data_IF_639983880773
#
_entry.id   IF_639983880773
#
_cell.length_a   1.000
_cell.length_b   1.000
_cell.length_c   1.000
_cell.angle_alpha   90.00
_cell.angle_beta   90.00
_cell.angle_gamma   90.00
#
_symmetry.space_group_name_H-M   'P 1'
#
loop_
_entity.id
_entity.type
_entity.pdbx_description
1 polymer ?
#
# COMPACT_ATOMS: atom_id res chain seq x y z
N UNK A 1 4.65 13.53 6.12
CA UNK A 1 4.26 12.12 5.99
C UNK A 1 6.17 11.41 5.60
N UNK A 2 6.10 11.27 4.11
CA UNK A 2 7.18 10.55 3.55
C UNK A 2 8.89 11.60 4.36
N UNK A 3 8.75 12.61 4.60
CA UNK A 3 10.06 13.31 5.29
C UNK A 3 10.40 12.91 6.67
N UNK A 4 9.09 12.90 7.32
CA UNK A 4 9.08 12.20 8.75
C UNK A 4 9.29 11.54 9.23
N UNK A 5 8.36 10.24 8.29
CA UNK A 5 8.90 8.98 8.29
C UNK A 5 10.42 8.94 8.03
N UNK A 6 11.23 9.40 6.70
CA UNK A 6 12.54 9.24 7.18
C UNK A 6 13.55 9.29 8.33
N UNK A 7 12.91 11.13 8.96
CA UNK A 7 13.62 11.70 9.60
C UNK A 7 13.65 10.45 11.20
N UNK A 8 12.40 9.74 11.54
CA UNK A 8 11.77 8.82 12.04
C UNK A 8 12.14 7.61 12.03
N UNK A 9 12.76 7.12 10.26
CA UNK A 9 14.01 5.50 10.40
C UNK A 9 15.23 5.93 10.72
N UNK A 10 15.97 7.37 10.63
CA UNK A 10 17.35 7.63 11.06
C UNK A 10 17.33 7.68 12.73
N UNK A 11 16.04 8.28 13.01
CA UNK A 11 16.20 8.39 14.82
C UNK A 11 15.90 7.07 15.79
N UNK A 12 15.79 6.33 14.99
CA UNK A 12 15.48 4.33 15.15
C UNK A 12 16.61 3.63 14.79
N UNK A 13 17.53 4.35 13.92
CA UNK A 13 18.94 3.63 13.53
C UNK A 13 18.64 2.50 13.03
N UNK A 14 17.30 2.84 11.70
CA UNK A 14 16.74 1.51 11.03
C UNK A 14 17.44 2.14 9.65
N UNK A 15 17.69 0.55 8.81
CA UNK A 15 18.25 0.95 7.22
C UNK A 15 17.49 1.69 6.51
N UNK A 16 18.07 2.57 5.80
CA UNK A 16 17.30 3.44 5.05
C UNK A 16 17.21 3.11 3.60
N UNK A 17 17.42 1.84 3.48
CA UNK A 17 17.29 0.55 2.57
C UNK A 17 15.65 0.66 2.53
N UNK A 18 14.93 0.15 3.73
CA UNK A 18 13.66 -0.27 4.27
C UNK A 18 12.63 0.93 2.91
N UNK A 19 13.19 2.21 2.57
CA UNK A 19 12.39 3.91 2.10
C UNK A 19 12.29 3.14 0.72
N UNK A 20 12.79 2.29 0.07
CA UNK A 20 12.37 2.00 -1.00
C UNK A 20 10.87 1.50 -1.50
N UNK A 21 10.25 0.85 -0.42
CA UNK A 21 9.35 0.09 -0.65
C UNK A 21 8.33 0.68 0.41
N UNK A 22 7.98 1.94 0.24
CA UNK A 22 7.19 2.74 1.10
C UNK A 22 5.65 2.30 0.97
N UNK A 23 4.74 1.97 1.55
CA UNK A 23 3.35 1.75 1.65
C UNK A 23 2.22 2.93 2.24
N UNK A 24 1.33 3.05 1.61
CA UNK A 24 0.35 3.43 2.72
C UNK A 24 -0.99 2.56 2.49
N UNK A 25 -1.44 2.61 3.80
CA UNK A 25 -2.42 1.73 4.33
C UNK A 25 -4.10 2.71 4.10
N UNK A 26 -4.86 2.30 3.80
CA UNK A 26 -6.59 3.08 4.28
C UNK A 26 -7.73 1.86 4.83
N UNK A 27 -7.68 2.09 5.70
CA UNK A 27 -8.32 1.42 6.93
C UNK A 27 -9.85 0.80 6.27
N UNK A 28 -10.17 -0.28 6.77
CA UNK A 28 -11.58 -0.68 6.17
C UNK A 28 -13.18 0.09 6.23
N UNK A 29 -12.91 1.24 7.53
CA UNK A 29 -13.98 1.86 7.47
C UNK A 29 -13.93 3.10 6.65
N UNK A 30 -12.54 4.10 6.14
CA UNK A 30 -12.94 4.70 5.07
C UNK A 30 -13.33 3.82 3.64
N UNK A 31 -12.21 2.77 3.49
CA UNK A 31 -12.55 2.42 1.90
C UNK A 31 -14.01 1.94 1.63
N UNK A 32 -14.96 1.53 3.11
CA UNK A 32 -16.27 1.36 2.88
C UNK A 32 -17.23 2.75 2.75
N UNK A 33 -16.88 3.66 3.27
CA UNK A 33 -17.36 4.82 3.12
C UNK A 33 -16.82 5.91 2.01
N UNK A 34 -15.87 5.10 1.07
CA UNK A 34 -15.96 5.54 -0.55
C UNK A 34 -14.94 7.19 -0.16
N UNK A 35 -14.50 7.14 1.15
CA UNK A 35 -13.46 8.52 1.53
C UNK A 35 -11.88 7.89 1.01
N UNK A 36 -11.66 7.87 0.03
CA UNK A 36 -9.99 7.15 -0.80
C UNK A 36 -9.22 8.66 0.06
N UNK A 37 -8.53 8.47 1.07
CA UNK A 37 -7.77 9.15 1.63
C UNK A 37 -7.16 8.52 2.69
N UNK A 38 -5.74 7.82 2.17
CA UNK A 38 -5.07 7.08 3.20
C UNK A 38 -4.02 8.36 3.89
N UNK A 39 -4.06 8.34 5.38
CA UNK A 39 -3.38 9.37 6.29
C UNK A 39 -2.12 8.66 7.02
N UNK A 40 -1.36 7.08 6.74
CA UNK A 40 -1.05 6.16 6.99
C UNK A 40 -0.04 5.77 6.21
N UNK A 41 1.10 5.44 6.39
CA UNK A 41 2.32 5.01 5.66
C UNK A 41 3.23 3.68 6.55
N UNK A 42 3.62 3.23 5.70
CA UNK A 42 4.37 1.79 6.21
C UNK A 42 5.26 1.85 5.52
N UNK A 43 6.31 0.66 5.94
CA UNK A 43 7.17 -0.07 5.74
C UNK A 43 7.46 -1.12 6.14
N UNK A 44 7.62 -2.37 5.19
CA UNK A 44 8.37 -3.71 5.46
C UNK A 44 9.68 -3.80 6.22
N UNK A 45 9.55 -4.21 7.08
CA UNK A 45 11.07 -4.89 8.29
C UNK A 45 11.11 -6.37 8.19
N UNK A 46 12.53 -6.42 8.54
CA UNK A 46 12.73 -7.65 9.26
C UNK A 46 12.18 -7.88 10.29
N UNK A 47 11.82 -9.67 10.43
CA UNK A 47 11.15 -10.28 11.35
C UNK A 47 11.41 -10.00 12.97
N UNK A 48 12.89 -9.74 12.48
CA UNK A 48 13.50 -9.59 14.24
C UNK A 48 13.56 -8.25 14.62
N UNK A 49 12.96 -6.97 13.75
CA UNK A 49 12.44 -5.95 14.05
C UNK A 49 10.82 -6.14 14.75
N UNK A 50 10.34 -6.34 14.05
CA UNK A 50 8.55 -7.25 13.50
C UNK A 50 7.95 -7.23 15.30
N UNK A 51 8.77 -7.67 16.33
CA UNK A 51 7.74 -8.02 17.81
C UNK A 51 7.19 -6.30 17.82
N UNK A 52 7.40 -5.35 17.35
CA UNK A 52 6.90 -3.95 17.75
C UNK A 52 5.79 -3.60 17.04
N UNK A 53 5.78 -4.39 15.50
CA UNK A 53 4.96 -3.93 14.46
C UNK A 53 3.90 -4.64 13.80
N UNK A 54 2.58 -3.71 13.35
CA UNK A 54 1.76 -4.15 13.04
C UNK A 54 1.98 -5.09 12.23
N UNK A 55 1.44 -6.52 12.51
CA UNK A 55 1.69 -7.49 11.53
C UNK A 55 0.25 -7.64 9.55
N UNK A 56 0.77 -7.72 8.89
CA UNK A 56 0.28 -7.77 7.40
C UNK A 56 -0.55 -9.33 7.34
N UNK A 57 -1.40 -9.31 7.96
CA UNK A 57 -2.99 -10.66 7.45
C UNK A 57 -2.43 -11.58 6.24
N UNK A 58 -1.89 -12.79 6.82
CA UNK A 58 -1.54 -13.98 5.63
C UNK A 58 -3.32 -14.08 5.07
N UNK A 59 -3.83 -14.15 3.96
CA UNK A 59 -4.70 -14.59 3.26
C UNK A 59 -4.76 -14.52 1.83
N UNK A 60 -6.24 -14.64 1.26
CA UNK A 60 -6.09 -13.65 -0.48
C UNK A 60 -6.57 -12.52 -0.45
N UNK A 61 -5.45 -11.93 -1.39
CA UNK A 61 -6.09 -10.80 -1.90
C UNK A 61 -6.66 -10.60 -3.17
N UNK A 62 -7.39 -9.76 -3.54
CA UNK A 62 -7.49 -9.15 -5.15
C UNK A 62 -6.15 -7.98 -4.80
N UNK A 63 -5.78 -8.06 -6.15
CA UNK A 63 -4.71 -7.25 -6.22
C UNK A 63 -4.84 -6.10 -7.83
N UNK A 64 -4.14 -5.04 -7.95
CA UNK A 64 -4.31 -4.47 -9.29
C UNK A 64 -2.99 -3.48 -9.20
N UNK A 65 -2.02 -4.17 -10.26
CA UNK A 65 -0.59 -3.23 -10.45
C UNK A 65 -1.02 -2.56 -11.26
N UNK A 66 -0.42 -0.81 -11.52
CA UNK A 66 -0.11 0.25 -12.59
C UNK A 66 0.73 0.74 -12.36
N UNK A 67 1.67 1.99 -13.32
CA UNK A 67 2.27 2.60 -12.87
C UNK A 67 1.57 4.45 -13.43
N UNK A 68 0.53 4.32 -13.88
CA UNK A 68 -0.17 5.52 -13.47
C UNK A 68 -1.11 5.84 -12.01
N UNK A 69 -0.18 6.39 -11.26
CA UNK A 69 -0.65 7.22 -9.96
C UNK A 69 -1.38 8.62 -10.03
N UNK A 70 -1.94 9.01 -11.09
CA UNK A 70 -3.16 9.90 -10.95
C UNK A 70 -4.21 9.33 -11.16
N UNK A 71 -4.11 7.90 -11.66
CA UNK A 71 -5.85 6.68 -11.60
C UNK A 71 -5.96 5.96 -10.37
N UNK A 72 -4.95 6.21 -9.23
CA UNK A 72 -4.91 5.40 -8.01
C UNK A 72 -6.21 5.24 -7.88
N UNK A 73 -6.72 5.95 -7.79
CA UNK A 73 -8.36 6.05 -6.86
C UNK A 73 -9.30 5.56 -8.20
N UNK A 74 -9.64 5.55 -9.62
CA UNK A 74 -9.94 4.96 -10.50
C UNK A 74 -9.57 3.64 -9.97
N UNK A 75 -8.75 2.86 -10.22
CA UNK A 75 -7.80 1.67 -10.24
C UNK A 75 -8.85 1.16 -8.86
N UNK A 76 -8.86 1.86 -7.30
CA UNK A 76 -9.33 0.89 -6.58
C UNK A 76 -10.57 0.85 -6.49
N UNK A 77 -11.58 2.39 -6.81
CA UNK A 77 -12.98 1.82 -7.92
C UNK A 77 -13.39 0.77 -8.43
N UNK A 78 -12.21 0.47 -9.25
CA UNK A 78 -12.61 -0.92 -10.42
C UNK A 78 -11.92 -2.12 -9.99
N UNK A 79 -10.78 -2.27 -8.44
CA UNK A 79 -11.00 -3.23 -7.65
C UNK A 79 -12.27 -3.77 -7.04
N UNK A 80 -12.56 -2.51 -6.56
CA UNK A 80 -13.56 -2.90 -5.35
C UNK A 80 -15.15 -3.22 -6.15
N UNK A 81 -15.11 -3.05 -7.57
CA UNK A 81 -16.44 -3.40 -8.35
C UNK A 81 -16.18 -4.94 -8.57
N UNK A 82 -15.35 -5.21 -8.84
CA UNK A 82 -14.77 -6.49 -9.60
C UNK A 82 -15.02 -7.72 -8.46
N UNK A 83 -14.38 -7.18 -7.31
CA UNK A 83 -14.75 -7.77 -5.64
C UNK A 83 -16.02 -7.92 -5.54
N UNK A 84 -16.82 -6.84 -5.41
CA UNK A 84 -18.23 -6.93 -5.53
C UNK A 84 -18.91 -8.33 -6.55
N UNK A 85 -18.65 -7.77 -7.73
CA UNK A 85 -19.13 -8.37 -8.73
C UNK A 85 -18.77 -10.22 -8.49
N UNK A 86 -17.69 -10.34 -8.02
CA UNK A 86 -17.57 -11.62 -7.82
C UNK A 86 -18.15 -12.10 -6.61
N UNK A 87 -18.59 -11.44 -5.71
CA UNK A 87 -19.30 -11.86 -4.60
C UNK A 87 -18.71 -11.77 -3.59
N UNK A 88 -17.29 -11.46 -3.47
CA UNK A 88 -16.19 -11.99 -2.59
C UNK A 88 -16.50 -10.54 -1.47
N UNK A 89 -16.33 -11.09 -0.15
CA UNK A 89 -16.18 -9.66 1.04
C UNK A 89 -15.25 -9.84 1.31
N UNK A 90 -15.04 -8.21 1.85
CA UNK A 90 -13.77 -7.64 2.28
C UNK A 90 -13.76 -7.93 3.85
N UNK A 91 -12.22 -8.56 3.74
CA UNK A 91 -12.14 -9.02 5.17
C UNK A 91 -10.91 -7.95 5.81
N UNK A 92 -10.85 -6.55 5.34
CA UNK A 92 -9.27 -5.92 6.08
C UNK A 92 -9.11 -4.65 5.43
N UNK A 93 -8.21 -4.33 5.65
CA UNK A 93 -7.49 -2.80 5.29
C UNK A 93 -7.45 -2.79 3.24
N UNK A 94 -7.37 -1.49 2.91
CA UNK A 94 -6.48 -1.59 1.63
C UNK A 94 -5.27 -1.15 1.74
N UNK A 95 -4.16 -1.88 0.99
CA UNK A 95 -2.63 -1.52 1.32
C UNK A 95 -2.43 -0.97 -0.83
N UNK A 96 -1.83 -0.13 -0.69
CA UNK A 96 -1.01 0.24 -1.74
C UNK A 96 0.61 0.11 -1.60
N UNK A 97 0.89 -0.30 -2.22
CA UNK A 97 2.68 -0.72 -1.99
C UNK A 97 3.35 -0.37 -3.51
N UNK A 98 4.35 0.43 -3.25
CA UNK A 98 5.70 0.89 -4.15
C UNK A 98 6.04 -0.39 -4.46
N UNK A 99 6.46 -0.71 -5.44
CA UNK A 99 6.77 -2.40 -5.90
C UNK A 99 8.24 -1.96 -6.51
N UNK A 100 8.28 -0.69 -7.34
CA UNK A 100 9.55 -0.77 -7.91
C UNK A 100 9.48 1.09 -8.68
N UNK A 101 10.55 1.62 -7.80
CA UNK A 101 10.72 3.17 -8.02
C UNK A 101 12.05 3.07 -8.74
N UNK A 102 12.29 3.40 -9.93
CA UNK A 102 12.99 3.71 -11.11
C UNK A 102 13.44 4.90 -10.57
N UNK A 103 14.07 5.39 -10.51
CA UNK A 103 14.95 6.97 -10.04
C UNK A 103 16.25 7.25 -11.23
N UNK A 104 16.47 6.42 -11.92
CA UNK A 104 17.51 6.29 -12.82
C UNK A 104 16.88 6.26 -14.53
N UNK A 105 15.83 6.47 -14.47
CA UNK A 105 15.47 6.50 -16.07
C UNK A 105 15.02 7.19 -16.99
N UNK A 106 14.02 8.53 -16.31
CA UNK A 106 13.86 9.83 -16.71
C UNK A 106 13.95 10.83 -15.68
N UNK A 107 14.59 11.94 -15.91
CA UNK A 107 14.53 13.24 -16.06
C UNK A 107 12.89 14.19 -16.00
N UNK A 108 11.83 13.33 -16.37
CA UNK A 108 10.46 14.44 -16.60
C UNK A 108 9.82 13.71 -15.95
N UNK A 109 9.58 11.98 -15.65
CA UNK A 109 8.34 11.98 -14.79
C UNK A 109 8.89 10.65 -14.09
N UNK A 110 8.93 10.61 -12.64
CA UNK A 110 9.49 9.36 -11.48
C UNK A 110 8.25 7.98 -11.70
N UNK A 111 8.96 7.29 -12.93
CA UNK A 111 8.13 6.10 -13.12
C UNK A 111 8.25 5.32 -11.94
N UNK A 112 7.16 5.13 -10.91
CA UNK A 112 6.58 4.52 -10.22
C UNK A 112 6.08 3.27 -9.95
N UNK A 113 6.13 2.36 -10.39
CA UNK A 113 5.01 1.09 -10.22
C UNK A 113 4.54 0.70 -8.55
N UNK A 114 2.99 0.49 -8.77
CA UNK A 114 2.88 0.50 -7.49
C UNK A 114 1.71 -0.75 -7.88
N UNK A 115 1.18 -1.49 -6.27
CA UNK A 115 0.37 -2.73 -6.09
C UNK A 115 -0.16 -2.01 -4.83
N UNK A 116 -1.95 -2.07 -5.73
CA UNK A 116 -3.44 -2.11 -4.81
C UNK A 116 -3.40 -3.48 -4.53
N UNK A 117 -3.53 -3.57 -2.96
CA UNK A 117 -4.15 -5.01 -1.96
C UNK A 117 -5.35 -4.43 -1.86
N UNK A 118 -6.44 -5.80 -1.71
CA UNK A 118 -7.58 -5.72 -0.62
C UNK A 118 -7.60 -6.87 -0.17
N UNK A 119 -7.54 -7.62 1.21
CA UNK A 119 -7.64 -8.74 1.74
C UNK A 119 -9.51 -8.86 1.29
N UNK A 120 -9.48 -10.20 1.01
CA UNK A 120 -10.76 -10.70 0.71
C UNK A 120 -11.36 -12.05 1.37
N UNK A 121 -12.31 -12.38 1.19
CA UNK A 121 -12.68 -13.62 2.11
C UNK A 121 -13.58 -13.84 0.95
N UNK A 122 -13.38 -15.69 0.35
CA UNK A 122 -14.30 -16.10 -0.81
C UNK A 122 -15.05 -16.65 0.04
N UNK A 123 -16.90 -16.85 -0.29
CA UNK A 123 -17.37 -17.53 0.33
C UNK A 123 -17.59 -19.17 0.31
#
# INVERSE_FOLDING_TARGET
MLRELKEDLIASDLPITYFCNVGTVMRRGRLLSGNFYANEVFLFVDEEIGERCELLPGGLYCCLCSDDCLDETGNARRLLAEIKERGFRLNGDYICEVILDFPVFDTESRKMFYKIQIPIQVK
#
